data_IF_353273666599
#
_entry.id   IF_353273666599
#
_cell.length_a   1.000
_cell.length_b   1.000
_cell.length_c   1.000
_cell.angle_alpha   90.00
_cell.angle_beta   90.00
_cell.angle_gamma   90.00
#
_symmetry.space_group_name_H-M   'P 1'
#
loop_
_entity.id
_entity.type
_entity.pdbx_description
1 polymer ?
#
# COMPACT_ATOMS: atom_id res chain seq x y z
N UNK A 1 -18.46 2.04 -1.00
CA UNK A 1 -17.34 2.43 -0.86
C UNK A 1 -17.14 3.16 0.17
N UNK A 2 -15.59 2.63 0.64
CA UNK A 2 -14.86 3.38 1.85
C UNK A 2 -14.78 4.65 2.11
N UNK A 3 -14.93 5.33 2.73
CA UNK A 3 -14.28 6.61 2.58
C UNK A 3 -12.64 6.85 3.18
N UNK A 4 -12.33 7.83 2.62
CA UNK A 4 -10.44 7.63 2.97
C UNK A 4 -10.11 8.12 3.91
N UNK A 5 -10.99 8.63 4.72
CA UNK A 5 -11.10 8.41 6.23
C UNK A 5 -10.30 7.06 6.63
N UNK A 6 -11.63 6.26 6.58
CA UNK A 6 -11.14 4.77 6.90
C UNK A 6 -10.29 3.75 6.76
N UNK A 7 -10.19 4.10 5.51
CA UNK A 7 -9.07 3.81 4.42
C UNK A 7 -7.36 3.92 5.05
N UNK A 8 -7.57 5.52 5.75
CA UNK A 8 -6.04 6.11 6.25
C UNK A 8 -6.47 5.34 7.88
N UNK A 9 -7.52 5.14 8.50
CA UNK A 9 -7.38 4.73 9.80
C UNK A 9 -6.85 3.01 9.27
N UNK A 10 -7.25 2.43 8.51
CA UNK A 10 -6.96 0.71 8.62
C UNK A 10 -5.49 0.54 7.96
N UNK A 11 -5.11 1.72 7.38
CA UNK A 11 -4.09 1.41 6.79
C UNK A 11 -2.66 1.99 8.34
N UNK A 12 -2.88 3.08 8.65
CA UNK A 12 -1.97 3.61 10.02
C UNK A 12 -1.98 2.83 10.66
N UNK A 13 -3.16 1.69 11.41
CA UNK A 13 -3.40 0.70 12.15
C UNK A 13 -2.23 -0.09 11.83
N UNK A 14 -2.58 -0.71 10.37
CA UNK A 14 -1.33 -1.68 9.81
C UNK A 14 0.09 -1.13 9.70
N UNK A 15 0.59 -0.22 9.90
CA UNK A 15 1.77 -0.07 9.63
C UNK A 15 3.09 0.54 10.90
N UNK A 16 1.74 0.09 12.22
CA UNK A 16 2.45 0.61 13.35
C UNK A 16 3.91 -0.13 13.60
N UNK A 17 4.89 0.52 14.59
CA UNK A 17 5.23 1.76 14.71
C UNK A 17 5.36 2.78 13.73
N UNK A 18 5.36 2.65 12.36
CA UNK A 18 5.50 3.67 11.31
C UNK A 18 4.03 4.20 11.59
N UNK A 19 3.72 5.36 11.28
CA UNK A 19 2.91 6.69 10.45
C UNK A 19 2.63 6.02 9.02
N UNK A 20 1.51 6.28 8.58
CA UNK A 20 1.17 6.64 7.20
C UNK A 20 0.11 7.45 6.36
N UNK A 21 0.42 8.23 6.23
CA UNK A 21 -0.81 9.11 5.29
C UNK A 21 -1.03 8.83 3.90
N UNK A 22 -2.77 8.54 3.45
CA UNK A 22 -2.73 8.33 2.56
C UNK A 22 -3.93 9.37 2.00
N UNK A 23 -3.44 9.89 0.71
CA UNK A 23 -4.11 11.54 -0.01
C UNK A 23 -4.77 10.92 -1.50
N UNK A 24 -5.65 11.39 -1.63
CA UNK A 24 -6.39 11.47 -3.50
C UNK A 24 -5.82 12.64 -3.86
N UNK A 25 -4.63 12.47 -4.74
CA UNK A 25 -4.07 13.61 -5.80
C UNK A 25 -5.17 13.82 -6.40
N UNK A 26 -5.23 15.35 -7.00
CA UNK A 26 -6.25 15.92 -8.24
C UNK A 26 -6.34 15.14 -9.38
N UNK A 27 -5.72 14.37 -9.87
CA UNK A 27 -5.66 13.42 -11.26
C UNK A 27 -6.52 12.01 -10.45
N UNK A 28 -7.03 11.98 -9.36
CA UNK A 28 -7.77 10.50 -9.16
C UNK A 28 -7.07 9.61 -8.45
N UNK A 29 -5.71 9.80 -8.36
CA UNK A 29 -4.57 8.73 -7.79
C UNK A 29 -4.45 8.98 -6.52
N UNK A 30 -4.15 7.31 -5.78
CA UNK A 30 -3.86 7.90 -4.30
C UNK A 30 -2.71 7.98 -4.30
N UNK A 31 -2.32 8.70 -3.35
CA UNK A 31 -0.67 9.14 -2.67
C UNK A 31 -0.42 8.13 -1.33
N UNK A 32 0.12 7.51 -0.87
CA UNK A 32 0.62 6.63 0.27
C UNK A 32 1.84 7.33 0.30
N UNK A 33 1.99 7.46 1.69
CA UNK A 33 3.25 8.18 2.24
C UNK A 33 3.76 6.98 3.61
N UNK A 34 4.62 6.28 3.68
CA UNK A 34 5.00 5.26 5.20
C UNK A 34 6.55 6.51 5.46
N UNK A 35 6.07 6.93 7.06
CA UNK A 35 7.31 7.27 7.24
C UNK A 35 7.89 7.18 8.72
N UNK A 36 8.88 7.48 9.67
CA UNK A 36 8.71 7.00 10.59
C UNK A 36 8.39 8.13 11.76
N UNK A 37 7.44 8.31 12.54
CA UNK A 37 6.76 9.43 12.98
C UNK A 37 8.37 9.95 14.11
N UNK A 38 8.66 8.70 14.62
CA UNK A 38 10.12 9.35 15.48
C UNK A 38 11.11 10.07 14.82
N UNK A 39 11.98 9.27 13.81
CA UNK A 39 12.67 10.39 13.10
C UNK A 39 12.63 11.04 12.13
N UNK A 40 11.10 10.80 11.50
CA UNK A 40 10.71 11.92 10.36
C UNK A 40 11.12 11.50 9.06
N UNK A 41 11.75 10.20 9.28
CA UNK A 41 12.48 9.59 8.08
C UNK A 41 11.21 8.96 6.70
N UNK A 42 11.30 9.14 5.75
CA UNK A 42 9.90 8.56 4.95
C UNK A 42 10.85 7.10 4.43
N UNK A 43 10.09 6.17 4.80
CA UNK A 43 10.37 5.07 4.29
C UNK A 43 9.80 4.28 2.59
N UNK A 44 8.92 5.04 2.98
CA UNK A 44 8.13 4.80 1.35
C UNK A 44 7.46 5.72 1.03
N UNK A 45 7.69 6.66 -0.18
CA UNK A 45 6.11 7.07 -1.10
C UNK A 45 5.65 6.76 -2.30
N UNK A 46 4.72 6.80 -2.45
CA UNK A 46 3.80 6.50 -3.66
C UNK A 46 2.74 7.70 -3.94
N UNK A 47 2.74 7.67 -5.27
CA UNK A 47 2.19 8.96 -5.98
C UNK A 47 1.11 8.34 -6.69
N UNK A 48 1.26 7.38 -7.42
CA UNK A 48 0.19 6.91 -8.61
C UNK A 48 -0.33 5.27 -8.52
N UNK A 49 -0.84 5.32 -6.54
CA UNK A 49 -1.48 4.27 -6.93
C UNK A 49 -2.70 4.50 -6.99
N UNK A 50 -3.22 3.52 -8.28
CA UNK A 50 -5.19 3.60 -8.60
C UNK A 50 -5.47 3.09 -7.68
N UNK A 51 -6.75 3.53 -7.21
CA UNK A 51 -7.66 3.31 -6.20
C UNK A 51 -8.61 2.12 -6.92
N UNK A 52 -8.76 2.11 -7.97
CA UNK A 52 -9.24 0.93 -8.85
C UNK A 52 -9.10 -0.52 -7.85
N UNK A 53 -10.06 -1.06 -7.24
CA UNK A 53 -9.19 -2.61 -6.74
C UNK A 53 -9.07 -1.92 -4.96
N UNK A 54 -9.13 -1.29 -4.50
CA UNK A 54 -8.79 -0.37 -3.09
C UNK A 54 -10.49 -0.59 -2.63
N UNK A 55 -11.32 -1.22 -2.77
CA UNK A 55 -13.04 -1.04 -2.64
C UNK A 55 -13.52 -1.62 -1.45
N UNK A 56 -12.17 -2.71 -0.98
CA UNK A 56 -12.48 -3.40 -0.38
C UNK A 56 -11.05 -3.60 0.95
N UNK A 57 -11.82 -4.24 2.26
CA UNK A 57 -10.78 -3.87 3.22
C UNK A 57 -9.54 -5.13 3.21
N UNK A 58 -10.25 -6.56 2.23
CA UNK A 58 -9.09 -7.59 2.34
C UNK A 58 -8.44 -6.57 1.15
N UNK A 59 -8.15 -5.67 0.09
CA UNK A 59 -7.48 -5.55 -0.85
C UNK A 59 -6.52 -4.71 -0.20
N UNK A 60 -6.93 -3.70 1.01
CA UNK A 60 -6.65 -2.76 1.84
C UNK A 60 -5.44 -3.67 2.65
N UNK A 61 -5.75 -4.29 3.17
CA UNK A 61 -4.75 -5.67 3.93
C UNK A 61 -3.85 -6.30 3.27
N UNK A 62 -4.32 -6.55 2.01
CA UNK A 62 -3.43 -7.09 1.35
C UNK A 62 -1.67 -6.13 1.08
N UNK A 63 -2.44 -4.87 0.45
CA UNK A 63 -1.87 -3.61 -0.05
C UNK A 63 -0.56 -3.23 1.46
N UNK A 64 -1.20 -4.12 2.68
CA UNK A 64 -0.25 -2.88 3.91
C UNK A 64 0.89 -4.26 4.05
N UNK A 65 0.34 -5.45 3.75
CA UNK A 65 1.57 -6.97 3.26
C UNK A 65 2.35 -6.60 2.70
N UNK A 66 1.82 -6.16 0.94
CA UNK A 66 3.28 -6.02 0.37
C UNK A 66 3.61 -4.73 0.66
N UNK A 67 3.52 -3.44 1.17
CA UNK A 67 4.29 -2.39 1.09
C UNK A 67 5.23 -3.18 2.70
N UNK A 68 4.78 -3.64 3.80
CA UNK A 68 5.67 -3.95 5.03
C UNK A 68 7.25 -4.65 4.33
N UNK A 69 6.14 -5.69 3.42
CA UNK A 69 7.63 -6.46 2.94
C UNK A 69 8.56 -5.70 2.39
N UNK A 70 7.94 -4.57 1.66
CA UNK A 70 9.01 -4.15 0.66
C UNK A 70 9.66 -2.97 1.28
N UNK A 71 8.66 -2.53 2.55
CA UNK A 71 10.18 -1.70 3.26
C UNK A 71 11.03 -2.68 3.88
N UNK A 72 10.48 -3.79 4.64
CA UNK A 72 11.74 -4.77 4.99
C UNK A 72 12.54 -5.63 4.13
N UNK A 73 12.41 -5.68 2.74
CA UNK A 73 13.04 -6.16 1.67
C UNK A 73 14.41 -4.55 1.21
N UNK A 74 14.10 -3.74 2.23
CA UNK A 74 14.71 -2.15 1.79
C UNK A 74 14.39 -1.69 0.07
N UNK A 75 13.77 -2.14 -1.18
CA UNK A 75 13.19 -1.91 -1.92
C UNK A 75 12.65 -0.56 -1.70
N UNK A 76 13.40 0.62 -2.12
CA UNK A 76 13.08 1.74 -1.88
C UNK A 76 12.55 2.41 -3.60
N UNK A 77 11.38 2.26 -3.67
CA UNK A 77 11.17 2.44 -4.69
C UNK A 77 9.59 1.37 -5.69
N UNK A 78 8.67 1.23 -5.40
CA UNK A 78 7.41 0.69 -5.82
C UNK A 78 6.98 1.61 -6.88
N UNK A 79 7.60 1.32 -8.28
CA UNK A 79 7.02 2.15 -9.95
C UNK A 79 6.59 0.71 -10.61
N UNK A 80 5.49 0.28 -9.70
CA UNK A 80 4.21 -0.37 -10.33
C UNK A 80 3.51 -1.14 -9.21
N UNK A 81 2.38 -0.62 -8.66
CA UNK A 81 1.04 -1.21 -8.67
C UNK A 81 0.56 -1.33 -9.71
N UNK A 82 0.44 -2.14 -10.57
CA UNK A 82 -0.26 -1.79 -11.99
C UNK A 82 -0.02 -3.43 -12.82
N UNK A 83 -0.50 -4.48 -11.76
CA UNK A 83 -0.73 -5.54 -12.32
C UNK A 83 -1.37 -6.50 -11.75
N UNK A 84 -2.77 -6.36 -11.33
CA UNK A 84 -3.92 -7.25 -10.74
C UNK A 84 -4.06 -7.80 -12.08
N UNK A 85 -2.89 -9.23 -12.35
CA UNK A 85 -3.18 -9.96 -13.22
C UNK A 85 -2.90 -11.59 -12.59
N UNK A 86 -4.21 -11.95 -12.10
CA UNK A 86 -4.24 -13.26 -12.44
C UNK A 86 -3.87 -14.35 -11.71
N UNK A 87 -3.60 -15.07 -10.80
CA UNK A 87 -3.85 -16.32 -10.40
C UNK A 87 -3.67 -17.36 -11.97
N UNK A 88 -2.68 -18.17 -11.83
CA UNK A 88 -2.78 -19.41 -12.15
C UNK A 88 -1.00 -20.59 -11.79
N UNK A 89 -1.86 -21.74 -11.37
CA UNK A 89 -1.18 -22.43 -10.36
C UNK A 89 -0.82 -23.48 -11.62
N UNK A 90 0.43 -24.13 -10.79
CA UNK A 90 1.12 -25.71 -11.48
C UNK A 90 2.06 -25.66 -9.88
N UNK A 91 1.66 -26.51 -9.06
CA UNK A 91 1.23 -28.12 -9.01
C UNK A 91 2.49 -28.43 -9.66
N UNK A 92 3.77 -29.11 -8.78
CA UNK A 92 4.34 -30.13 -8.67
C UNK A 92 5.08 -31.09 -9.76
N UNK A 93 6.04 -30.92 -9.99
CA UNK A 93 7.19 -32.19 -11.05
C UNK A 93 8.18 -32.51 -9.92
N UNK A 94 7.95 -33.83 -9.55
CA UNK A 94 8.78 -34.83 -9.35
C UNK A 94 8.32 -35.69 -9.04
#
# INVERSE_FOLDING_TARGET
MISITEFNRIMASGFLPLACECCVNSDGSLRISVFEPTSGRVDLLLTRVSPEGLDSIRAIANLIGELRTEIKAGRRGFAAVGSVQGVRGAAGRI
#
